data_IF_013730183359
#
_entry.id   IF_013730183359
#
_cell.length_a   1.000
_cell.length_b   1.000
_cell.length_c   1.000
_cell.angle_alpha   90.00
_cell.angle_beta   90.00
_cell.angle_gamma   90.00
#
_symmetry.space_group_name_H-M   'P 1'
#
loop_
_entity.id
_entity.type
_entity.pdbx_description
1 polymer ?
#
# COMPACT_ATOMS: atom_id res chain seq x y z
N UNK A 1 10.23 7.33 -4.92
CA UNK A 1 9.50 7.88 -6.00
C UNK A 1 10.30 7.18 -7.19
N UNK A 2 11.57 6.24 -7.35
CA UNK A 2 11.90 5.96 -8.34
C UNK A 2 11.30 4.12 -8.08
N UNK A 3 11.21 3.77 -7.10
CA UNK A 3 10.13 2.81 -6.58
C UNK A 3 8.83 2.49 -6.72
N UNK A 4 8.07 3.58 -6.83
CA UNK A 4 6.56 3.80 -6.83
C UNK A 4 6.88 3.43 -8.21
N UNK A 5 7.79 4.46 -9.46
CA UNK A 5 7.54 4.03 -10.96
C UNK A 5 8.05 2.81 -11.51
N UNK A 6 9.01 2.32 -10.75
CA UNK A 6 9.15 0.93 -11.57
C UNK A 6 8.48 -0.25 -11.00
N UNK A 7 7.51 0.16 -9.47
CA UNK A 7 6.45 -0.97 -9.32
C UNK A 7 5.31 -0.85 -10.13
N UNK A 8 5.08 0.58 -10.58
CA UNK A 8 3.85 0.72 -11.69
C UNK A 8 4.21 -0.05 -13.10
N UNK A 9 5.25 0.06 -13.61
CA UNK A 9 6.17 -0.38 -14.80
C UNK A 9 5.46 -1.76 -14.50
N UNK A 10 5.73 -2.53 -13.60
CA UNK A 10 5.91 -4.06 -13.31
C UNK A 10 4.34 -4.25 -13.46
N UNK A 11 3.51 -3.44 -12.60
CA UNK A 11 2.11 -3.93 -12.56
C UNK A 11 1.57 -3.56 -13.81
N UNK A 12 1.47 -1.88 -14.53
CA UNK A 12 1.22 -2.25 -15.98
C UNK A 12 1.03 -3.22 -16.62
N UNK A 13 2.25 -3.60 -16.76
CA UNK A 13 2.48 -4.57 -17.80
C UNK A 13 1.83 -6.19 -17.59
N UNK A 14 1.19 -6.08 -16.30
CA UNK A 14 0.40 -7.28 -16.07
C UNK A 14 -0.94 -6.93 -16.22
N UNK A 15 -1.07 -6.21 -16.41
CA UNK A 15 -2.49 -5.40 -17.01
C UNK A 15 -3.84 -5.04 -15.87
N UNK A 16 -2.85 -4.45 -15.02
CA UNK A 16 -3.18 -3.49 -13.82
C UNK A 16 -3.06 -1.82 -14.28
N UNK A 17 -4.10 -1.28 -13.77
CA UNK A 17 -4.65 -0.02 -13.59
C UNK A 17 -3.96 0.90 -12.31
N UNK A 18 -2.96 1.30 -12.73
CA UNK A 18 -2.50 1.36 -11.50
C UNK A 18 -2.64 3.33 -11.09
N UNK A 19 -2.71 3.80 -9.98
CA UNK A 19 -2.96 4.98 -9.98
C UNK A 19 -2.16 5.47 -8.78
N UNK A 20 -1.09 6.80 -8.72
CA UNK A 20 -0.23 6.65 -7.98
C UNK A 20 -0.59 8.19 -7.10
N UNK A 21 -0.58 8.19 -5.80
CA UNK A 21 -0.61 9.18 -4.26
C UNK A 21 1.06 10.14 -4.42
N UNK A 22 1.62 11.01 -4.08
CA UNK A 22 2.26 11.49 -3.25
C UNK A 22 2.82 11.48 -2.16
N UNK A 23 1.42 11.90 -1.89
CA UNK A 23 1.68 12.20 -0.33
C UNK A 23 0.11 11.15 0.44
N UNK A 24 -0.03 10.99 1.94
CA UNK A 24 -0.99 10.20 2.99
C UNK A 24 -2.10 10.75 2.54
N UNK A 25 -2.30 12.67 2.07
CA UNK A 25 -3.05 13.03 1.87
C UNK A 25 -3.76 12.50 0.42
N UNK A 26 -2.74 12.98 -0.39
CA UNK A 26 -3.46 12.90 -1.48
C UNK A 26 -3.71 10.78 -2.10
N UNK A 27 -3.24 10.47 -1.28
CA UNK A 27 -3.87 8.90 -1.47
C UNK A 27 -5.07 8.83 -0.57
N UNK A 28 -5.23 9.49 0.29
CA UNK A 28 -6.59 8.89 1.25
C UNK A 28 -7.59 9.94 0.32
N UNK A 29 -7.39 11.12 -0.64
CA UNK A 29 -8.36 11.74 -1.42
C UNK A 29 -8.46 10.89 -2.58
N UNK A 30 -7.50 10.39 -3.04
CA UNK A 30 -7.62 9.45 -4.06
C UNK A 30 -8.58 8.21 -3.86
N UNK A 31 -8.32 7.45 -2.89
CA UNK A 31 -9.25 6.74 -2.28
C UNK A 31 -10.68 6.84 -2.21
N UNK A 32 -11.42 7.95 -2.02
CA UNK A 32 -12.38 8.08 -1.44
C UNK A 32 -13.14 8.73 -2.50
N UNK A 33 -12.23 9.20 -3.93
CA UNK A 33 -12.61 9.53 -5.06
C UNK A 33 -12.75 8.55 -6.31
N UNK A 34 -12.15 7.30 -5.70
CA UNK A 34 -12.06 6.03 -6.80
C UNK A 34 -12.40 4.85 -6.00
N UNK A 35 -13.82 4.72 -5.91
CA UNK A 35 -14.24 3.25 -5.36
C UNK A 35 -14.17 1.80 -5.63
N UNK A 36 -13.01 2.27 -6.72
CA UNK A 36 -12.86 0.70 -7.73
C UNK A 36 -11.59 0.46 -7.10
N UNK A 37 -11.17 0.91 -6.41
CA UNK A 37 -9.69 0.35 -6.09
C UNK A 37 -9.23 -0.84 -5.24
N UNK A 38 -8.79 -1.62 -5.84
CA UNK A 38 -8.63 -3.42 -5.20
C UNK A 38 -7.80 -3.47 -3.95
N UNK A 39 -6.87 -3.18 -4.18
CA UNK A 39 -5.63 -2.77 -3.48
C UNK A 39 -4.89 -1.62 -3.46
N UNK A 40 -3.81 -1.27 -2.12
CA UNK A 40 -3.19 -0.42 -1.67
C UNK A 40 -2.25 -0.79 -1.75
N UNK A 41 -0.96 -0.27 -2.39
CA UNK A 41 0.21 -0.37 -1.73
C UNK A 41 0.66 1.17 -1.25
N UNK A 42 1.44 0.99 0.16
CA UNK A 42 1.63 1.79 0.90
C UNK A 42 2.72 2.15 1.58
N UNK A 43 3.21 3.00 0.73
CA UNK A 43 4.96 3.50 1.50
C UNK A 43 4.89 3.94 2.95
N UNK A 44 5.63 3.63 3.93
CA UNK A 44 5.71 3.66 5.29
C UNK A 44 6.12 5.11 5.49
N UNK A 45 7.55 5.44 4.75
CA UNK A 45 8.16 6.71 4.49
C UNK A 45 7.80 7.55 3.59
N UNK A 46 6.82 8.54 4.18
CA UNK A 46 6.02 9.66 3.60
C UNK A 46 6.60 10.75 4.05
N UNK A 47 6.83 11.67 3.20
CA UNK A 47 6.89 13.16 3.93
C UNK A 47 4.99 13.45 4.74
N UNK A 48 4.99 14.64 5.35
CA UNK A 48 3.69 15.06 6.19
C UNK A 48 2.87 13.97 6.82
N UNK A 49 2.66 13.21 6.48
CA UNK A 49 1.72 12.07 6.87
C UNK A 49 2.69 10.94 6.76
N UNK A 50 2.93 10.17 7.49
CA UNK A 50 3.47 8.72 7.39
C UNK A 50 2.73 7.75 6.86
N UNK A 51 3.32 6.49 6.65
CA UNK A 51 2.34 5.47 6.33
C UNK A 51 1.42 5.01 7.17
N UNK A 52 1.81 5.17 8.53
CA UNK A 52 1.11 4.31 9.85
C UNK A 52 -0.28 5.58 9.62
N UNK A 53 0.02 6.91 10.25
CA UNK A 53 -0.93 7.96 9.72
C UNK A 53 -2.06 7.93 8.83
N UNK A 54 -1.66 7.55 7.91
CA UNK A 54 -2.40 7.31 6.39
C UNK A 54 -3.21 6.33 6.17
N UNK A 55 -2.34 5.10 7.03
CA UNK A 55 -3.69 3.71 6.72
C UNK A 55 -4.60 3.89 8.33
N UNK A 56 -4.13 4.63 9.52
CA UNK A 56 -4.98 4.93 10.52
C UNK A 56 -6.39 5.51 9.86
N UNK A 57 -6.17 6.51 8.98
CA UNK A 57 -7.26 7.88 8.61
C UNK A 57 -7.82 6.91 7.81
N UNK A 58 -7.38 5.96 6.44
CA UNK A 58 -8.35 5.09 5.28
C UNK A 58 -9.20 4.05 6.29
N UNK A 59 -8.74 3.71 7.74
CA UNK A 59 -9.45 2.38 8.16
C UNK A 59 -10.86 2.84 8.93
N UNK A 60 -10.85 4.57 9.26
CA UNK A 60 -11.40 5.16 10.20
C UNK A 60 -12.55 5.58 9.20
N UNK A 61 -12.60 5.08 7.55
CA UNK A 61 -13.78 5.00 6.70
C UNK A 61 -14.16 3.49 6.68
N UNK A 62 -15.73 3.84 6.93
CA UNK A 62 -16.46 2.44 7.01
C UNK A 62 -16.33 1.49 5.67
N UNK A 63 -16.11 2.46 4.03
CA UNK A 63 -16.01 2.03 2.79
C UNK A 63 -14.55 1.39 2.72
N UNK A 64 -13.60 2.03 3.50
CA UNK A 64 -12.19 1.55 2.85
C UNK A 64 -12.16 0.39 4.31
N UNK A 65 -12.49 -0.27 5.14
CA UNK A 65 -12.12 -0.73 6.44
C UNK A 65 -11.97 -2.60 5.31
N UNK A 66 -12.47 -3.05 4.38
CA UNK A 66 -11.92 -4.15 3.78
C UNK A 66 -11.07 -3.97 2.69
N UNK A 67 -10.52 -2.44 2.13
CA UNK A 67 -9.49 -2.67 1.49
C UNK A 67 -8.19 -3.01 1.89
N UNK A 68 -7.55 -4.31 1.07
CA UNK A 68 -6.28 -4.63 1.45
C UNK A 68 -5.05 -3.63 0.97
N UNK A 69 -4.11 -3.11 2.07
CA UNK A 69 -3.14 -2.68 2.00
C UNK A 69 -2.01 -3.35 2.36
N UNK A 70 -1.25 -3.64 1.39
CA UNK A 70 0.00 -4.01 1.85
C UNK A 70 1.01 -2.82 1.66
N UNK A 71 1.88 -2.61 2.97
CA UNK A 71 3.03 -2.09 3.27
C UNK A 71 3.91 -2.27 2.72
N UNK A 72 4.94 -0.95 2.30
CA UNK A 72 6.29 -1.10 1.89
C UNK A 72 7.21 -0.08 3.02
N UNK A 73 7.86 -0.94 3.22
CA UNK A 73 9.01 -0.73 4.71
C UNK A 73 10.90 -0.77 4.29
N UNK A 74 11.56 0.15 4.15
CA UNK A 74 12.62 0.15 4.62
C UNK A 74 13.33 -0.76 5.58
N UNK A 75 12.53 -0.31 6.72
CA UNK A 75 13.08 -1.27 8.05
C UNK A 75 12.19 -2.87 8.21
N UNK A 76 13.24 -3.72 8.12
CA UNK A 76 12.63 -5.23 8.40
C UNK A 76 12.98 -5.97 9.44
N UNK A 77 13.22 -4.69 10.73
CA UNK A 77 13.01 -5.43 12.41
C UNK A 77 12.24 -6.05 12.51
N UNK A 78 12.74 -6.57 13.75
CA UNK A 78 11.64 -8.06 14.69
C UNK A 78 10.40 -6.25 15.31
N UNK A 79 9.38 -6.72 14.86
CA UNK A 79 8.74 -5.56 15.29
C UNK A 79 7.73 -4.78 14.56
N UNK A 80 8.42 -4.31 13.39
CA UNK A 80 8.19 -3.69 12.30
C UNK A 80 6.92 -4.18 12.07
N UNK A 81 6.53 -5.43 11.43
CA UNK A 81 5.25 -6.39 11.14
C UNK A 81 3.84 -5.74 11.75
N UNK A 82 4.53 -6.00 12.94
CA UNK A 82 3.40 -5.99 13.81
C UNK A 82 2.89 -4.38 13.88
N UNK A 83 3.99 -3.44 13.63
CA UNK A 83 3.11 -2.24 14.11
C UNK A 83 2.80 -1.95 12.85
N UNK A 84 3.22 -2.33 11.45
CA UNK A 84 2.31 -2.02 10.31
C UNK A 84 0.96 -2.97 10.40
N UNK A 85 0.84 -3.67 10.82
CA UNK A 85 -0.56 -4.71 10.79
C UNK A 85 -1.55 -4.02 12.68
N UNK A 86 -0.76 -3.37 13.41
CA UNK A 86 -1.48 -2.29 13.93
C UNK A 86 -2.15 -1.18 13.45
N UNK A 87 -1.54 -0.69 12.64
CA UNK A 87 -1.63 0.60 11.93
C UNK A 87 -2.80 0.25 10.89
N UNK A 88 -3.21 -0.41 10.27
CA UNK A 88 -4.26 -1.16 9.45
C UNK A 88 -3.74 -2.11 8.00
N UNK A 89 -2.63 -2.48 7.82
CA UNK A 89 -2.21 -3.11 7.05
C UNK A 89 -2.45 -4.10 6.91
N UNK A 90 -2.77 -4.88 5.68
CA UNK A 90 -2.83 -6.53 5.49
C UNK A 90 -1.87 -7.02 5.61
N UNK A 91 -0.79 -6.84 4.72
CA UNK A 91 0.68 -7.72 4.79
C UNK A 91 1.70 -6.52 4.47
N UNK A 92 2.67 -6.89 4.65
CA UNK A 92 4.26 -6.32 4.73
C UNK A 92 5.24 -6.55 3.28
N UNK A 93 5.98 -5.82 3.16
CA UNK A 93 7.02 -6.08 2.49
C UNK A 93 8.27 -4.82 2.31
N UNK A 94 9.09 -5.64 2.87
CA UNK A 94 10.51 -4.98 3.03
C UNK A 94 10.91 -4.37 1.61
N UNK A 95 11.70 -3.47 1.87
CA UNK A 95 11.94 -2.56 0.32
C UNK A 95 13.68 -3.10 0.30
N UNK A 96 14.49 -3.88 -0.83
CA UNK A 96 13.59 -3.51 -2.12
C UNK A 96 12.94 -4.35 -2.04
N UNK A 97 11.78 -4.07 -2.86
CA UNK A 97 10.68 -4.74 -2.90
C UNK A 97 11.24 -5.99 -4.24
N UNK A 98 10.99 -7.33 -4.15
CA UNK A 98 11.31 -8.20 -4.83
C UNK A 98 9.59 -8.68 -5.65
N UNK A 99 9.74 -8.26 -6.82
CA UNK A 99 8.78 -8.72 -7.71
C UNK A 99 7.63 -9.97 -7.58
N UNK A 100 8.18 -10.81 -7.42
CA UNK A 100 8.11 -12.28 -7.27
C UNK A 100 7.55 -12.43 -5.39
N UNK A 101 8.25 -11.50 -4.91
CA UNK A 101 7.32 -11.34 -3.53
C UNK A 101 5.52 -10.40 -3.48
N UNK A 102 6.05 -9.84 -4.36
CA UNK A 102 4.57 -8.37 -4.45
C UNK A 102 3.89 -9.29 -5.30
N UNK A 103 3.76 -9.78 -6.45
CA UNK A 103 2.86 -10.42 -7.33
C UNK A 103 2.31 -11.49 -6.62
N UNK A 104 3.04 -12.44 -5.95
CA UNK A 104 2.15 -13.27 -4.90
C UNK A 104 1.65 -12.39 -3.86
N UNK A 105 2.36 -11.65 -2.99
CA UNK A 105 1.02 -10.87 -2.48
C UNK A 105 -0.04 -10.02 -2.74
N UNK A 106 0.19 -10.03 -4.21
CA UNK A 106 -1.36 -9.57 -4.86
C UNK A 106 -1.96 -10.71 -5.27
N UNK A 107 -1.59 -12.02 -5.88
CA UNK A 107 -2.69 -12.56 -6.04
C UNK A 107 -3.42 -12.46 -4.66
N UNK A 108 -2.96 -12.64 -3.37
CA UNK A 108 -3.68 -13.54 -1.68
C UNK A 108 -4.38 -12.61 -1.57
N UNK A 109 -4.36 -11.45 -1.71
CA UNK A 109 -5.10 -10.28 -1.50
C UNK A 109 -6.40 -9.79 -2.18
N UNK A 110 -5.62 -9.99 -3.69
CA UNK A 110 -6.96 -9.41 -4.76
C UNK A 110 -8.09 -10.43 -5.04
N UNK A 111 -7.69 -12.40 -5.01
CA UNK A 111 -8.42 -13.42 -5.49
C UNK A 111 -9.18 -13.74 -3.78
N UNK A 112 -9.07 -13.09 -2.68
CA UNK A 112 -9.77 -13.24 -1.38
C UNK A 112 -11.67 -13.64 -1.99
#
# INVERSE_FOLDING_TARGET
MRNIFALSSVLERRGMTVLTAGTGRQAIELLESTPDVAIALMDIMMPEMDGYETMHAIRRQSQLRRLPIIALTAKAMKGDREKCLEAGASEYLAKPVNTDQLLSALRTWLHR
#
